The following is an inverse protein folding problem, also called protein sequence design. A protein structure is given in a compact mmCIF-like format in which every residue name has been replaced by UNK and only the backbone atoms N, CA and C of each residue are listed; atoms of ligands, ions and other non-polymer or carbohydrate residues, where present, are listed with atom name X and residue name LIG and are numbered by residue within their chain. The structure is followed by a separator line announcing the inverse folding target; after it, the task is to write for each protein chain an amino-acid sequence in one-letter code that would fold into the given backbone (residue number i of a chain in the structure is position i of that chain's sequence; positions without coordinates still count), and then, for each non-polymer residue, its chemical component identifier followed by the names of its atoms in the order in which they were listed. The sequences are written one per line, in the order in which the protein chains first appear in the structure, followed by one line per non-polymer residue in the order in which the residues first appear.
data_IF_851021781539
#
_entry.id   IF_851021781539
#
_cell.length_a   1.000
_cell.length_b   1.000
_cell.length_c   1.000
_cell.angle_alpha   90.00
_cell.angle_beta   90.00
_cell.angle_gamma   90.00
#
_symmetry.space_group_name_H-M   'P 1'
#
loop_
_entity.id
_entity.type
_entity.pdbx_description
1 polymer ?
#
# COMPACT_ATOMS: atom_id res chain seq x y z
N UNK A 1 -57.92 -10.78 53.42
CA UNK A 1 -57.57 -9.03 52.04
C UNK A 1 -57.80 -9.75 50.93
N UNK A 2 -58.99 -8.85 50.69
CA UNK A 2 -59.60 -9.16 49.29
C UNK A 2 -58.60 -7.53 48.53
N UNK A 3 -58.82 -8.80 47.13
CA UNK A 3 -57.72 -8.24 45.79
C UNK A 3 -59.03 -7.74 45.27
N UNK A 4 -59.61 -6.29 45.28
CA UNK A 4 -60.63 -6.08 43.94
C UNK A 4 -59.87 -5.78 42.54
N UNK A 5 -60.33 -6.81 41.71
CA UNK A 5 -60.22 -6.35 40.48
C UNK A 5 -60.92 -5.83 39.86
N UNK A 6 -60.83 -4.36 39.36
CA UNK A 6 -61.19 -3.33 39.07
C UNK A 6 -60.92 -3.16 37.39
N UNK A 7 -60.96 -4.06 36.72
CA UNK A 7 -60.37 -3.68 35.34
C UNK A 7 -62.11 -3.18 34.85
N UNK A 8 -61.46 -1.48 34.45
CA UNK A 8 -62.57 -0.80 33.56
C UNK A 8 -63.26 -1.33 32.29
N UNK A 9 -64.42 -0.67 32.19
CA UNK A 9 -64.54 -1.53 31.37
C UNK A 9 -64.37 -0.58 29.95
N UNK A 10 -63.62 0.62 30.23
CA UNK A 10 -63.19 1.16 29.16
C UNK A 10 -61.76 0.24 28.70
N UNK A 11 -60.77 -0.59 29.29
CA UNK A 11 -59.64 -1.45 29.17
C UNK A 11 -60.29 -2.14 28.36
N UNK A 12 -61.43 -2.71 28.30
CA UNK A 12 -61.77 -3.93 27.58
C UNK A 12 -62.19 -3.44 26.59
N UNK A 13 -62.62 -2.42 25.85
CA UNK A 13 -63.04 -1.20 24.69
C UNK A 13 -61.66 -1.32 23.96
N UNK A 14 -60.67 -1.12 24.81
CA UNK A 14 -59.54 -0.43 24.11
C UNK A 14 -58.86 -1.70 23.65
N UNK A 15 -58.49 -3.12 24.56
CA UNK A 15 -57.82 -4.32 23.99
C UNK A 15 -58.63 -4.95 22.78
N UNK A 16 -59.98 -4.64 22.18
CA UNK A 16 -60.80 -5.19 21.29
C UNK A 16 -60.95 -4.54 20.50
N UNK A 17 -60.24 -2.84 20.29
CA UNK A 17 -60.25 -2.08 19.38
C UNK A 17 -58.64 -2.59 18.91
N UNK A 18 -57.47 -2.59 19.71
CA UNK A 18 -56.46 -2.72 19.65
C UNK A 18 -56.10 -4.13 18.65
N UNK A 19 -57.08 -5.09 19.20
CA UNK A 19 -56.56 -6.55 18.40
C UNK A 19 -57.00 -6.37 16.99
N UNK A 20 -58.42 -5.80 16.66
CA UNK A 20 -59.07 -5.64 15.09
C UNK A 20 -57.96 -4.64 14.19
N UNK A 21 -57.53 -3.76 14.76
CA UNK A 21 -56.59 -2.87 14.18
C UNK A 21 -55.23 -3.59 13.63
N UNK A 22 -54.44 -4.46 14.46
CA UNK A 22 -53.56 -5.44 14.57
C UNK A 22 -54.11 -6.82 13.63
N UNK A 23 -55.27 -7.26 13.29
CA UNK A 23 -55.56 -7.92 12.53
C UNK A 23 -55.87 -7.48 10.89
N UNK A 24 -56.39 -6.60 10.68
CA UNK A 24 -56.68 -5.64 9.83
C UNK A 24 -55.06 -5.34 8.95
N UNK A 25 -54.32 -4.34 9.57
CA UNK A 25 -52.87 -4.26 9.09
C UNK A 25 -52.04 -5.81 8.55
N UNK A 26 -52.50 -6.86 9.34
CA UNK A 26 -51.88 -8.09 8.91
C UNK A 26 -52.23 -8.79 7.54
N UNK A 27 -53.41 -8.32 7.05
CA UNK A 27 -54.08 -8.74 6.00
C UNK A 27 -53.98 -7.82 5.27
N UNK A 28 -53.16 -7.08 5.39
CA UNK A 28 -52.75 -5.88 3.90
C UNK A 28 -51.29 -5.87 3.88
N UNK A 29 -50.48 -6.11 4.35
CA UNK A 29 -49.04 -6.98 4.17
C UNK A 29 -48.70 -8.07 3.49
N UNK A 30 -49.57 -9.21 3.63
CA UNK A 30 -49.93 -9.90 3.24
C UNK A 30 -50.15 -10.56 1.90
N UNK A 31 -51.18 -9.68 1.11
CA UNK A 31 -51.49 -8.71 -0.17
C UNK A 31 -50.30 -8.78 -1.12
N UNK A 32 -49.13 -7.60 -0.59
CA UNK A 32 -48.17 -7.09 -1.26
C UNK A 32 -47.24 -7.58 -1.30
N UNK A 33 -46.85 -8.83 -1.18
CA UNK A 33 -45.62 -9.31 -1.55
C UNK A 33 -45.45 -10.31 -2.55
N UNK A 34 -47.24 -10.37 -3.83
CA UNK A 34 -46.81 -11.48 -4.80
C UNK A 34 -46.22 -10.34 -5.92
N UNK A 35 -46.06 -9.34 -5.89
CA UNK A 35 -45.39 -8.76 -7.14
C UNK A 35 -44.34 -8.36 -6.92
N UNK A 36 -43.43 -9.47 -7.60
CA UNK A 36 -42.09 -9.59 -8.06
C UNK A 36 -41.96 -8.64 -9.21
N UNK A 37 -41.69 -7.17 -9.22
CA UNK A 37 -41.06 -6.55 -10.51
C UNK A 37 -40.27 -7.75 -11.23
N UNK A 38 -40.17 -7.86 -12.53
CA UNK A 38 -39.12 -8.81 -13.30
C UNK A 38 -38.30 -7.41 -13.39
N UNK A 39 -37.55 -6.97 -12.36
CA UNK A 39 -36.09 -6.56 -11.96
C UNK A 39 -35.11 -7.05 -13.32
N UNK A 40 -35.27 -6.39 -14.76
CA UNK A 40 -34.20 -6.40 -15.19
C UNK A 40 -32.75 -6.78 -14.75
N UNK A 41 -31.96 -8.07 -15.11
CA UNK A 41 -31.08 -8.15 -14.24
C UNK A 41 -30.00 -7.40 -14.98
N UNK A 42 -29.68 -6.62 -13.74
CA UNK A 42 -28.69 -5.95 -14.29
C UNK A 42 -27.27 -6.62 -14.41
N UNK A 43 -27.01 -6.71 -15.96
CA UNK A 43 -25.96 -6.69 -16.59
C UNK A 43 -25.34 -5.70 -16.00
N UNK A 44 -24.21 -6.78 -15.41
CA UNK A 44 -22.75 -5.84 -14.44
C UNK A 44 -22.22 -4.31 -15.34
N UNK A 45 -22.65 -3.08 -14.63
CA UNK A 45 -22.00 -2.24 -15.76
C UNK A 45 -20.70 -2.30 -16.08
N UNK A 46 -20.01 -2.00 -17.16
CA UNK A 46 -18.62 -2.07 -17.04
C UNK A 46 -18.20 -0.52 -16.07
N UNK A 47 -16.81 -1.17 -15.26
CA UNK A 47 -16.81 -0.17 -14.75
C UNK A 47 -16.27 1.40 -15.10
N UNK A 48 -16.98 2.37 -14.40
CA UNK A 48 -17.34 3.48 -15.22
C UNK A 48 -15.33 3.63 -15.21
N UNK A 49 -14.73 4.68 -16.29
CA UNK A 49 -13.82 4.99 -16.74
C UNK A 49 -13.33 5.95 -15.52
N UNK A 50 -11.83 5.34 -14.65
CA UNK A 50 -11.52 5.96 -13.64
C UNK A 50 -10.67 7.47 -13.88
N UNK A 51 -11.35 8.31 -13.30
CA UNK A 51 -10.95 9.60 -13.14
C UNK A 51 -9.30 9.87 -13.39
N UNK A 52 -8.83 10.74 -13.92
CA UNK A 52 -7.57 11.24 -13.89
C UNK A 52 -6.77 11.53 -12.66
N UNK A 53 -7.93 11.90 -11.66
CA UNK A 53 -7.42 12.01 -10.02
C UNK A 53 -7.18 10.50 -9.24
N UNK A 54 -7.88 9.50 -9.46
CA UNK A 54 -7.76 8.39 -9.43
C UNK A 54 -6.72 7.57 -9.81
N UNK A 55 -6.58 7.56 -10.98
CA UNK A 55 -5.33 7.14 -11.44
C UNK A 55 -4.00 7.67 -10.53
N UNK A 56 -3.85 8.94 -10.48
CA UNK A 56 -2.61 9.82 -10.28
C UNK A 56 -2.73 8.96 -8.33
N UNK A 57 -3.95 8.70 -7.99
CA UNK A 57 -4.31 8.29 -6.04
C UNK A 57 -3.52 6.86 -6.47
N UNK A 58 -4.00 6.40 -7.30
CA UNK A 58 -3.63 4.87 -7.68
C UNK A 58 -2.03 4.76 -7.78
N UNK A 59 -1.60 5.20 -8.71
CA UNK A 59 -0.31 5.55 -8.68
C UNK A 59 0.60 6.01 -7.26
N UNK A 60 0.26 7.15 -7.02
CA UNK A 60 0.84 7.31 -5.83
C UNK A 60 1.06 6.80 -4.77
N UNK A 61 -0.07 5.78 -4.46
CA UNK A 61 -0.16 4.10 -3.48
C UNK A 61 0.59 3.58 -3.97
N UNK A 62 0.81 3.59 -5.01
CA UNK A 62 1.65 2.24 -5.75
C UNK A 62 3.08 2.48 -5.37
N UNK A 63 3.29 3.98 -5.77
CA UNK A 63 5.00 4.13 -5.33
C UNK A 63 5.30 4.22 -4.23
N UNK A 64 4.50 4.82 -3.39
CA UNK A 64 4.74 4.55 -1.81
C UNK A 64 4.83 2.80 -1.25
N UNK A 65 3.83 2.05 -1.69
CA UNK A 65 4.21 1.11 -1.25
C UNK A 65 5.63 0.46 -1.88
N UNK A 66 5.89 0.58 -3.16
CA UNK A 66 6.93 -0.15 -3.55
C UNK A 66 8.36 0.57 -2.55
N UNK A 67 8.86 1.98 -2.34
CA UNK A 67 9.10 2.70 -1.46
C UNK A 67 9.37 2.03 -0.04
N UNK A 68 8.54 1.85 0.43
CA UNK A 68 8.19 1.07 1.73
C UNK A 68 8.93 -0.29 1.81
N UNK A 69 8.68 -1.16 0.81
CA UNK A 69 9.52 -2.36 0.61
C UNK A 69 10.80 -2.59 0.83
N UNK A 70 11.17 -1.80 -0.62
CA UNK A 70 12.78 -1.50 -0.47
C UNK A 70 13.35 -0.97 0.75
N UNK A 71 12.79 0.36 1.32
CA UNK A 71 13.68 0.66 2.57
C UNK A 71 13.23 -0.61 3.81
N UNK A 72 12.31 -1.42 3.75
CA UNK A 72 12.15 -2.31 4.79
C UNK A 72 12.65 -3.62 4.70
N UNK A 73 13.40 -4.28 3.09
CA UNK A 73 13.76 -5.56 2.98
C UNK A 73 15.18 -5.28 2.68
N UNK A 74 15.86 -4.36 2.88
CA UNK A 74 17.39 -3.71 2.44
C UNK A 74 17.78 -3.36 3.63
N UNK A 75 17.10 -2.32 4.56
CA UNK A 75 17.85 -0.99 5.41
C UNK A 75 16.94 -1.49 6.75
N UNK A 76 15.85 -2.24 7.37
CA UNK A 76 14.98 -2.30 8.10
C UNK A 76 16.10 -2.23 9.47
N UNK A 77 17.29 -2.83 9.44
CA UNK A 77 18.07 -2.75 10.39
C UNK A 77 19.16 -2.06 10.46
N UNK A 78 19.06 -1.07 9.54
CA UNK A 78 20.38 0.30 9.29
C UNK A 78 19.70 1.39 9.65
N UNK A 79 18.40 2.09 10.52
CA UNK A 79 17.91 2.99 10.93
C UNK A 79 18.07 3.63 10.14
N UNK A 80 16.94 5.08 10.22
CA UNK A 80 16.70 5.87 9.19
C UNK A 80 17.82 6.72 8.10
N UNK A 81 18.67 6.65 8.54
CA UNK A 81 19.97 6.74 7.66
C UNK A 81 20.32 5.76 6.55
N UNK A 82 20.38 4.76 7.20
CA UNK A 82 20.63 3.29 6.25
C UNK A 82 19.18 3.43 4.83
N UNK A 83 18.19 3.82 5.62
CA UNK A 83 16.76 3.74 4.68
C UNK A 83 17.14 4.76 3.99
N UNK A 84 17.08 6.31 4.43
CA UNK A 84 17.04 6.91 3.41
C UNK A 84 17.93 6.89 2.33
N UNK A 85 19.42 5.90 2.51
CA UNK A 85 20.40 5.81 1.89
C UNK A 85 19.87 4.63 0.68
N UNK A 86 19.00 3.86 0.78
CA UNK A 86 18.31 3.06 0.08
C UNK A 86 17.26 3.52 -1.00
N UNK A 87 16.74 4.99 -0.23
CA UNK A 87 15.93 5.42 -1.13
C UNK A 87 16.66 6.35 -2.14
N UNK A 88 17.93 6.82 -1.63
CA UNK A 88 18.65 7.78 -2.47
C UNK A 88 18.98 6.88 -3.73
N UNK A 89 19.58 5.61 -3.45
CA UNK A 89 19.81 4.65 -4.62
C UNK A 89 18.50 4.39 -5.87
N UNK A 90 17.05 4.24 -5.24
CA UNK A 90 15.99 3.77 -5.97
C UNK A 90 15.59 5.37 -6.82
N UNK A 91 15.87 6.66 -6.69
CA UNK A 91 15.61 7.71 -6.52
C UNK A 91 16.91 8.22 -7.66
N UNK A 92 18.15 7.77 -7.41
CA UNK A 92 19.40 7.83 -8.61
C UNK A 92 19.56 6.74 -9.98
N UNK A 93 18.49 5.84 -9.59
CA UNK A 93 18.46 4.81 -10.92
C UNK A 93 17.17 5.19 -12.08
N UNK A 94 16.09 6.08 -10.80
CA UNK A 94 15.20 6.51 -11.82
C UNK A 94 15.88 8.14 -12.50
N UNK A 95 16.73 8.65 -12.06
CA UNK A 95 17.18 9.98 -12.88
C UNK A 95 18.31 9.07 -14.03
N UNK A 96 18.72 7.98 -13.80
CA UNK A 96 19.93 7.39 -14.78
C UNK A 96 19.80 7.12 -16.17
N UNK A 97 18.22 6.54 -16.67
CA UNK A 97 17.57 7.05 -17.87
C UNK A 97 17.81 5.50 -18.07
N UNK A 98 18.91 4.50 -17.54
CA UNK A 98 18.50 2.74 -18.04
C UNK A 98 17.98 1.91 -16.91
N UNK A 99 17.84 2.38 -15.94
CA UNK A 99 16.36 1.85 -15.00
C UNK A 99 14.81 2.16 -15.80
N UNK A 100 14.04 2.07 -14.70
CA UNK A 100 12.55 2.04 -14.75
C UNK A 100 12.30 3.65 -14.43
N UNK A 101 11.36 4.21 -15.02
CA UNK A 101 11.27 5.26 -15.05
C UNK A 101 10.19 5.94 -13.68
N UNK A 102 10.02 4.63 -12.68
CA UNK A 102 9.03 5.10 -11.30
C UNK A 102 9.70 4.25 -10.17
N UNK A 103 9.61 4.19 -9.09
CA UNK A 103 10.06 3.65 -7.81
C UNK A 103 9.60 2.29 -7.99
N UNK A 104 8.46 1.83 -8.17
CA UNK A 104 7.62 0.36 -8.84
C UNK A 104 8.95 0.00 -9.90
N UNK A 105 8.63 1.04 -10.56
CA UNK A 105 9.99 -0.07 -12.20
C UNK A 105 11.16 -0.45 -11.69
N UNK A 106 12.00 0.31 -10.13
CA UNK A 106 13.48 0.52 -10.30
C UNK A 106 13.14 -0.75 -9.23
N UNK A 107 12.17 -0.76 -8.44
CA UNK A 107 12.20 -1.81 -7.06
C UNK A 107 11.86 -3.19 -7.75
N UNK A 108 11.21 -3.30 -8.54
CA UNK A 108 10.76 -4.75 -9.06
C UNK A 108 10.92 -4.92 -10.67
N UNK A 109 12.14 -4.06 -11.15
CA UNK A 109 13.40 -4.38 -12.42
C UNK A 109 13.72 -5.86 -12.06
N UNK A 110 13.72 -6.65 -13.02
CA UNK A 110 14.08 -8.48 -13.12
C UNK A 110 13.48 -9.08 -12.68
N UNK A 111 12.27 -8.72 -11.56
CA UNK A 111 11.28 -9.68 -10.65
C UNK A 111 10.67 -11.09 -11.73
N UNK A 112 10.13 -10.59 -13.04
CA UNK A 112 9.99 -11.73 -13.70
C UNK A 112 11.30 -12.12 -14.77
N UNK A 113 12.12 -12.19 -14.19
CA UNK A 113 12.84 -12.92 -15.01
C UNK A 113 14.34 -12.96 -14.03
N UNK A 114 15.57 -13.89 -14.72
CA UNK A 114 16.86 -14.13 -13.89
C UNK A 114 17.70 -12.55 -13.74
N UNK A 115 17.74 -12.54 -12.50
CA UNK A 115 18.86 -10.95 -12.29
C UNK A 115 17.55 -9.82 -11.66
N UNK A 116 16.75 -9.88 -9.84
CA UNK A 116 16.26 -9.46 -9.42
C UNK A 116 17.20 -8.14 -9.06
N UNK A 117 17.30 -6.72 -9.20
CA UNK A 117 17.96 -5.60 -8.72
C UNK A 117 17.20 -5.79 -6.97
N UNK A 118 16.21 -6.01 -6.62
CA UNK A 118 16.09 -6.22 -5.38
C UNK A 118 15.71 -7.65 -4.97
N UNK A 119 17.29 -8.40 -3.77
CA UNK A 119 16.65 -9.93 -4.05
C UNK A 119 15.10 -10.10 -3.45
N UNK A 120 14.56 -9.13 -2.52
CA UNK A 120 13.23 -9.66 -1.69
C UNK A 120 11.99 -9.80 -3.16
N UNK A 121 12.14 -9.23 -3.83
CA UNK A 121 11.44 -9.07 -4.74
C UNK A 121 11.17 -10.17 -5.67
N UNK A 122 12.28 -11.67 -5.35
CA UNK A 122 12.64 -12.66 -5.84
C UNK A 122 12.83 -14.34 -5.29
N UNK A 123 13.28 -13.90 -3.85
CA UNK A 123 13.62 -14.75 -2.77
C UNK A 123 12.12 -15.31 -2.44
N UNK A 124 11.05 -14.91 -2.30
CA UNK A 124 9.85 -15.29 -1.44
C UNK A 124 9.67 -14.46 -0.18
N UNK A 125 10.52 -13.41 -0.09
CA UNK A 125 10.45 -12.29 1.18
C UNK A 125 8.98 -11.31 1.23
N UNK A 126 8.65 -11.50 0.15
CA UNK A 126 7.06 -10.86 -0.12
C UNK A 126 5.85 -11.97 0.64
N UNK A 127 6.12 -13.04 0.73
CA UNK A 127 5.43 -13.77 1.09
C UNK A 127 5.11 -14.51 2.86
N UNK A 128 6.47 -13.44 3.43
CA UNK A 128 6.65 -13.89 4.37
C UNK A 128 5.79 -12.86 5.72
N UNK A 129 5.53 -13.21 6.72
CA UNK A 129 4.84 -12.01 7.81
C UNK A 129 6.28 -10.71 8.19
N UNK A 130 5.58 -9.72 8.18
CA UNK A 130 6.67 -8.19 8.29
C UNK A 130 6.64 -7.85 9.36
N UNK A 131 7.54 -7.76 10.58
CA UNK A 131 7.80 -7.17 11.81
C UNK A 131 7.14 -5.92 11.58
N UNK A 132 6.02 -5.98 12.21
CA UNK A 132 4.86 -4.71 12.70
C UNK A 132 5.71 -3.46 12.98
N UNK A 133 6.63 -3.40 13.48
CA UNK A 133 6.75 -1.84 13.69
C UNK A 133 8.05 -1.27 13.18
N UNK A 134 9.25 -2.29 12.65
CA UNK A 134 9.76 -1.91 11.57
C UNK A 134 8.98 -1.97 9.96
N UNK A 135 8.18 -2.63 9.43
CA UNK A 135 7.19 -2.02 8.51
C UNK A 135 6.59 -0.68 8.49
N UNK A 136 6.22 -0.22 10.13
CA UNK A 136 5.45 0.86 10.11
C UNK A 136 5.99 2.24 9.72
N UNK A 137 7.56 1.60 10.67
CA UNK A 137 8.60 2.76 10.67
C UNK A 137 8.73 2.89 8.95
N UNK A 138 9.72 2.35 7.81
CA UNK A 138 9.47 2.06 6.97
C UNK A 138 8.15 2.86 5.76
N UNK A 139 6.95 2.55 5.91
CA UNK A 139 5.89 3.06 5.91
C UNK A 139 5.91 4.59 6.01
N UNK A 140 6.14 5.03 7.19
CA UNK A 140 6.03 6.08 7.60
C UNK A 140 7.20 7.10 6.94
N UNK A 141 8.64 6.59 6.90
CA UNK A 141 9.62 7.18 6.27
C UNK A 141 9.66 7.39 4.25
N UNK A 142 9.13 6.09 3.75
CA UNK A 142 8.39 6.19 2.60
C UNK A 142 7.67 7.87 2.29
N UNK A 143 6.41 7.92 3.19
CA UNK A 143 5.88 8.89 2.88
C UNK A 143 6.45 10.34 3.24
N UNK A 144 7.39 10.59 3.80
CA UNK A 144 7.69 11.72 3.84
C UNK A 144 8.60 11.94 3.38
N UNK A 145 9.25 10.75 2.62
CA UNK A 145 10.40 11.17 1.45
C UNK A 145 9.43 11.47 0.17
N UNK A 146 8.49 11.01 0.27
CA UNK A 146 7.20 11.38 -0.81
C UNK A 146 6.77 12.60 -1.18
N UNK A 147 6.70 13.44 0.19
CA UNK A 147 6.31 14.43 0.25
C UNK A 147 7.06 15.66 0.79
N UNK A 148 8.18 14.78 0.83
CA UNK A 148 9.50 16.07 0.98
C UNK A 148 9.33 16.28 2.44
N UNK A 149 9.10 15.84 3.52
CA UNK A 149 9.06 16.06 4.74
C UNK A 149 10.65 15.88 5.24
N UNK A 150 11.00 14.67 4.62
CA UNK A 150 12.22 13.95 4.22
C UNK A 150 13.23 13.69 3.76
N UNK A 151 14.10 15.45 3.16
CA UNK A 151 14.75 15.49 1.91
C UNK A 151 15.59 14.48 2.09
N UNK A 152 15.98 14.26 0.52
CA UNK A 152 17.34 13.35 0.30
C UNK A 152 18.59 14.11 -0.09
N UNK A 153 19.65 13.32 0.94
CA UNK A 153 20.57 14.81 0.44
C UNK A 153 22.18 14.87 -0.22
N UNK A 154 21.39 13.52 -0.83
CA UNK A 154 22.71 12.96 -1.68
C UNK A 154 23.85 12.33 -0.53
N UNK A 155 23.52 11.93 0.50
CA UNK A 155 24.61 11.21 1.23
C UNK A 155 25.65 9.95 0.94
N UNK A 156 24.70 9.72 -0.55
CA UNK A 156 25.02 7.90 -1.04
C UNK A 156 25.86 8.48 -2.31
N UNK A 157 26.32 9.93 -2.32
CA UNK A 157 26.80 10.80 -3.19
C UNK A 157 26.79 10.35 -5.15
N UNK A 158 25.44 10.22 -5.21
CA UNK A 158 24.71 9.56 -6.82
C UNK A 158 25.11 8.44 -6.74
N UNK A 159 25.16 7.08 -5.99
CA UNK A 159 24.98 5.73 -6.09
C UNK A 159 24.11 4.87 -6.54
N UNK A 160 24.09 4.15 -7.70
CA UNK A 160 23.36 3.35 -8.47
C UNK A 160 23.72 1.80 -7.94
N UNK A 161 24.36 1.78 -7.34
CA UNK A 161 25.09 0.55 -6.64
C UNK A 161 25.00 0.38 -5.23
N UNK A 162 25.22 -0.40 -4.76
CA UNK A 162 25.81 -0.88 -3.77
C UNK A 162 25.54 -2.45 -3.04
N UNK A 163 26.17 -2.75 -1.89
CA UNK A 163 26.44 -4.38 -1.39
C UNK A 163 26.63 -3.88 -0.13
N UNK A 164 26.37 -5.45 1.00
CA UNK A 164 26.82 -5.48 2.31
C UNK A 164 28.19 -5.22 2.26
N UNK A 165 28.84 -5.00 3.41
CA UNK A 165 30.19 -4.79 4.14
C UNK A 165 30.82 -6.13 4.09
N UNK A 166 29.94 -7.09 4.70
CA UNK A 166 30.45 -8.74 4.14
C UNK A 166 30.37 -9.30 2.69
N UNK A 167 30.00 -8.34 1.86
CA UNK A 167 30.00 -9.06 0.38
C UNK A 167 31.04 -8.60 -0.10
N UNK A 168 31.80 -9.32 -1.31
CA UNK A 168 32.35 -8.57 -2.41
C UNK A 168 32.66 -8.77 -3.41
N UNK A 169 31.23 -8.46 -3.99
CA UNK A 169 30.68 -8.53 -5.66
C UNK A 169 31.81 -8.12 -6.47
N UNK A 170 32.51 -8.93 -7.87
CA UNK A 170 33.17 -9.09 -9.15
C UNK A 170 33.05 -7.68 -9.33
N UNK A 171 31.93 -7.05 -9.53
CA UNK A 171 31.62 -5.38 -10.05
C UNK A 171 32.15 -4.28 -9.34
N UNK A 172 32.65 -4.66 -7.79
CA UNK A 172 32.67 -3.25 -7.23
C UNK A 172 33.72 -2.73 -7.69
N UNK A 173 34.96 -3.36 -7.57
CA UNK A 173 36.28 -2.24 -8.23
C UNK A 173 36.14 -2.34 -9.48
N UNK A 174 35.00 -2.34 -10.75
CA UNK A 174 34.65 -1.49 -11.52
C UNK A 174 34.35 0.09 -11.78
N UNK A 175 33.80 0.37 -10.00
CA UNK A 175 33.03 1.64 -9.74
C UNK A 175 33.65 2.32 -8.79
N UNK A 176 32.92 3.86 -9.23
CA UNK A 176 33.44 4.46 -7.91
C UNK A 176 32.86 4.08 -6.40
N UNK A 177 33.80 4.12 -5.60
CA UNK A 177 33.01 3.95 -4.22
C UNK A 177 33.08 5.27 -3.86
N UNK A 178 31.33 5.69 -2.94
CA UNK A 178 31.21 7.26 -2.83
C UNK A 178 30.99 7.13 -1.67
N UNK A 179 29.94 5.93 -0.75
CA UNK A 179 30.05 6.43 0.90
C UNK A 179 29.93 5.13 1.67
N UNK A 180 30.15 5.13 2.66
CA UNK A 180 29.89 4.02 3.72
C UNK A 180 28.59 4.16 4.61
N UNK A 181 27.27 3.97 4.47
CA UNK A 181 26.52 4.15 5.52
C UNK A 181 25.81 2.74 5.99
N UNK A 182 25.93 3.02 7.23
CA UNK A 182 25.71 0.86 7.94
C UNK A 182 26.58 0.21 7.25
N UNK A 183 26.28 -0.89 7.30
CA UNK A 183 26.53 -2.22 6.75
C UNK A 183 26.47 -1.92 5.21
N UNK A 184 26.50 -1.07 4.49
CA UNK A 184 26.22 -0.63 3.40
C UNK A 184 27.81 -0.12 2.43
N UNK A 185 28.38 -0.39 1.25
CA UNK A 185 28.89 0.32 0.54
C UNK A 185 28.26 0.74 -0.48
N UNK A 186 28.27 2.01 -0.91
CA UNK A 186 27.75 2.43 -1.71
C UNK A 186 28.45 2.88 -3.92
N UNK A 187 27.77 2.45 -4.24
CA UNK A 187 29.08 3.29 -5.90
C UNK A 187 27.97 3.41 -6.92
N UNK A 188 29.18 4.48 -7.79
CA UNK A 188 28.00 5.05 -9.29
C UNK A 188 29.34 4.84 -10.14
N UNK A 189 28.25 4.73 -11.29
CA UNK A 189 29.25 4.29 -12.53
C UNK A 189 30.31 5.29 -12.20
N UNK A 190 31.78 4.84 -12.90
CA UNK A 190 32.77 5.51 -13.69
C UNK A 190 32.72 6.81 -14.85
N UNK A 191 32.71 7.74 -14.50
CA UNK A 191 32.06 8.52 -15.70
C UNK A 191 32.85 8.06 -16.33
N UNK A 192 32.88 8.02 -18.08
CA UNK A 192 33.46 8.31 -18.97
C UNK A 192 33.48 9.80 -19.24
N UNK A 193 34.91 10.73 -18.23
CA UNK A 193 35.61 11.82 -19.06
C UNK A 193 35.43 11.63 -20.38
N UNK A 194 34.60 11.71 -21.61
CA UNK A 194 34.85 12.46 -22.59
C UNK A 194 35.91 13.44 -22.73
N UNK A 195 37.45 13.19 -22.50
CA UNK A 195 38.24 14.23 -23.15
C UNK A 195 37.79 14.71 -24.53
N UNK A 196 37.14 15.42 -25.01
CA UNK A 196 37.16 16.67 -25.82
C UNK A 196 37.88 17.09 -26.53
#
# INVERSE_FOLDING_TARGET
MHHNDTTSRSDRVLFAALTVILATASAVLGSAMSYRPNTPSAAAAAPAPQSAQDMVLTQLVAEHRCLSEALYYEARGEGRMGEQAVAEVVFHRMNAGHYGHSICAVVYEGSSRRGCQFSFTCNGDLHRPREASAWKGSEQLAAQILTGEAPLRNATGGATNYHAVSMSPYWAPTLVKTAQIGNHIFYRGGGHTRDS
#
